data_IF_169235332438
#
_entry.id   IF_169235332438
#
_cell.length_a   1.000
_cell.length_b   1.000
_cell.length_c   1.000
_cell.angle_alpha   90.00
_cell.angle_beta   90.00
_cell.angle_gamma   90.00
#
_symmetry.space_group_name_H-M   'P 1'
#
loop_
_entity.id
_entity.type
_entity.pdbx_description
1 polymer ?
#
# COMPACT_ATOMS: atom_id res chain seq x y z
N UNK A 1 -17.40 -60.00 -4.70
CA UNK A 1 -16.49 -59.39 -5.78
C UNK A 1 -16.39 -57.80 -5.43
N UNK A 2 -14.74 -57.25 -5.55
CA UNK A 2 -14.37 -56.48 -5.11
C UNK A 2 -14.09 -55.52 -7.17
N UNK A 3 -14.75 -54.67 -7.20
CA UNK A 3 -15.00 -53.88 -8.67
C UNK A 3 -13.44 -53.79 -8.50
N UNK A 4 -12.42 -54.03 -9.31
CA UNK A 4 -11.11 -53.24 -9.87
C UNK A 4 -11.55 -52.10 -10.03
N UNK A 5 -10.69 -51.13 -9.30
CA UNK A 5 -10.37 -50.08 -10.02
C UNK A 5 -10.32 -49.72 -11.32
N UNK A 6 -11.66 -48.94 -12.34
CA UNK A 6 -11.00 -48.74 -13.57
C UNK A 6 -10.77 -47.36 -13.93
N UNK A 7 -9.89 -46.39 -14.62
CA UNK A 7 -9.51 -45.41 -15.43
C UNK A 7 -9.32 -44.76 -14.35
N UNK A 8 -8.88 -43.22 -13.93
CA UNK A 8 -8.16 -42.62 -13.24
C UNK A 8 -7.27 -43.32 -11.93
N UNK A 9 -8.69 -43.68 -11.13
CA UNK A 9 -8.36 -44.20 -10.08
C UNK A 9 -7.72 -45.22 -9.72
N UNK A 10 -7.42 -46.16 -10.98
CA UNK A 10 -6.36 -47.45 -10.95
C UNK A 10 -4.82 -46.87 -10.75
N UNK A 11 -4.52 -45.65 -10.87
CA UNK A 11 -3.39 -44.38 -11.04
C UNK A 11 -2.67 -45.20 -9.74
N UNK A 12 -1.32 -44.96 -9.75
CA UNK A 12 -0.86 -45.01 -8.56
C UNK A 12 -0.75 -43.69 -8.05
N UNK A 13 -0.80 -43.72 -6.83
CA UNK A 13 -1.37 -41.79 -5.78
C UNK A 13 -0.25 -40.52 -6.19
N UNK A 14 0.99 -41.17 -6.75
CA UNK A 14 1.69 -40.25 -6.61
C UNK A 14 1.72 -39.69 -8.18
N UNK A 15 1.19 -40.42 -9.58
CA UNK A 15 0.96 -39.91 -10.34
C UNK A 15 -0.33 -39.10 -10.83
N UNK A 16 -1.64 -39.64 -9.89
CA UNK A 16 -3.06 -39.30 -9.65
C UNK A 16 -2.07 -37.30 -9.24
N UNK A 17 -1.20 -37.68 -8.42
CA UNK A 17 -0.96 -36.33 -7.74
C UNK A 17 -0.14 -35.57 -8.61
N UNK A 18 0.63 -36.34 -9.60
CA UNK A 18 1.17 -35.53 -10.16
C UNK A 18 0.50 -34.73 -11.43
N UNK A 19 -0.53 -35.31 -11.93
CA UNK A 19 -1.69 -34.82 -13.04
C UNK A 19 -2.58 -33.37 -11.88
N UNK A 20 -2.79 -33.97 -11.11
CA UNK A 20 -3.54 -32.99 -10.12
C UNK A 20 -2.46 -31.07 -10.36
N UNK A 21 -1.28 -32.03 -10.20
CA UNK A 21 -0.27 -30.53 -9.83
C UNK A 21 -0.05 -29.87 -11.26
N UNK A 22 -0.49 -30.29 -12.27
CA UNK A 22 -0.28 -29.95 -13.57
C UNK A 22 -1.87 -29.55 -14.22
N UNK A 23 -2.51 -29.32 -13.14
CA UNK A 23 -4.10 -28.58 -13.27
C UNK A 23 -4.18 -27.59 -13.21
N UNK A 24 -4.87 -26.32 -13.08
CA UNK A 24 -5.20 -25.07 -12.49
C UNK A 24 -6.48 -25.57 -10.92
N UNK A 25 -5.77 -24.85 -9.98
CA UNK A 25 -6.53 -25.03 -8.91
C UNK A 25 -8.08 -25.06 -9.37
N UNK A 26 -8.72 -24.48 -9.99
CA UNK A 26 -10.14 -24.45 -10.44
C UNK A 26 -11.05 -25.80 -10.90
N UNK A 27 -9.38 -26.36 -11.89
CA UNK A 27 -9.80 -27.61 -12.25
C UNK A 27 -9.76 -29.00 -11.46
N UNK A 28 -9.01 -28.70 -10.55
CA UNK A 28 -8.78 -29.85 -9.12
C UNK A 28 -10.06 -29.56 -8.52
N UNK A 29 -10.60 -28.60 -8.03
CA UNK A 29 -11.51 -28.02 -7.35
C UNK A 29 -13.37 -29.34 -8.04
N UNK A 30 -13.09 -28.71 -9.73
CA UNK A 30 -14.26 -29.71 -10.27
C UNK A 30 -14.12 -31.11 -10.23
N UNK A 31 -12.64 -32.00 -10.11
CA UNK A 31 -12.29 -33.03 -10.32
C UNK A 31 -12.95 -33.61 -9.19
N UNK A 32 -12.62 -33.03 -8.02
CA UNK A 32 -13.05 -33.32 -6.56
C UNK A 32 -14.33 -33.49 -6.71
N UNK A 33 -14.96 -32.62 -7.55
CA UNK A 33 -16.49 -32.92 -7.17
C UNK A 33 -17.15 -34.08 -8.21
N UNK A 34 -16.15 -34.91 -8.96
CA UNK A 34 -16.93 -35.86 -9.71
C UNK A 34 -17.19 -37.54 -9.12
N UNK A 35 -16.10 -37.24 -8.35
CA UNK A 35 -16.76 -38.80 -7.30
C UNK A 35 -15.88 -38.46 -5.41
N UNK A 36 -16.54 -39.32 -4.64
CA UNK A 36 -16.55 -38.95 -3.50
C UNK A 36 -14.96 -40.00 -3.13
N UNK A 37 -14.55 -40.66 -4.03
CA UNK A 37 -13.06 -40.88 -4.02
C UNK A 37 -11.94 -40.24 -4.02
N UNK A 38 -11.92 -39.09 -5.34
CA UNK A 38 -11.41 -38.22 -5.80
C UNK A 38 -11.35 -37.24 -4.87
N UNK A 39 -12.44 -36.62 -4.18
CA UNK A 39 -12.86 -35.94 -2.95
C UNK A 39 -11.96 -35.76 -1.79
N UNK A 40 -12.23 -37.40 -1.26
CA UNK A 40 -11.55 -37.75 -0.28
C UNK A 40 -10.02 -37.47 -0.78
N UNK A 41 -9.27 -37.75 -1.96
CA UNK A 41 -7.78 -38.03 -2.00
C UNK A 41 -7.12 -36.51 -1.53
N UNK A 42 -8.38 -35.74 -2.30
CA UNK A 42 -7.59 -33.78 -2.22
C UNK A 42 -7.92 -33.58 -1.06
N UNK A 43 -9.35 -33.12 -0.82
CA UNK A 43 -9.84 -33.00 0.74
C UNK A 43 -9.32 -33.15 1.92
N UNK A 44 -9.51 -34.92 2.08
CA UNK A 44 -8.61 -35.64 3.37
C UNK A 44 -7.55 -36.08 3.34
N UNK A 45 -6.65 -35.59 2.64
CA UNK A 45 -5.05 -36.18 2.78
C UNK A 45 -4.44 -35.53 4.67
N UNK A 46 -3.42 -36.78 4.46
CA UNK A 46 -2.47 -37.12 6.64
C UNK A 46 -1.74 -35.74 6.20
N UNK A 47 -1.70 -35.33 5.10
CA UNK A 47 -0.63 -33.90 4.90
C UNK A 47 -1.23 -32.89 3.88
N UNK A 48 -0.32 -31.70 3.72
CA UNK A 48 -0.78 -30.59 2.91
C UNK A 48 0.38 -30.72 1.25
N UNK A 49 1.26 -32.01 1.46
CA UNK A 49 1.80 -32.48 0.28
C UNK A 49 1.47 -31.66 -1.23
N UNK A 50 -0.04 -32.30 -1.07
CA UNK A 50 -0.48 -31.61 -2.44
C UNK A 50 -0.96 -29.81 -2.66
N UNK A 51 -0.91 -30.01 -1.81
CA UNK A 51 -1.74 -28.37 -1.64
C UNK A 51 -0.76 -27.89 -1.50
N UNK A 52 0.56 -27.67 -1.07
CA UNK A 52 2.06 -27.47 -1.06
C UNK A 52 2.39 -27.57 -2.46
N UNK A 53 2.18 -28.38 -3.37
CA UNK A 53 2.65 -28.44 -4.65
C UNK A 53 1.91 -27.40 -5.22
N UNK A 54 0.43 -27.62 -5.48
CA UNK A 54 -0.67 -26.78 -6.20
C UNK A 54 -0.39 -25.42 -5.76
N UNK A 55 -0.27 -24.79 -4.76
CA UNK A 55 0.98 -23.52 -4.83
C UNK A 55 1.70 -23.28 -5.65
N UNK A 56 2.89 -24.14 -4.93
CA UNK A 56 4.56 -23.64 -5.73
C UNK A 56 4.00 -23.98 -7.22
N UNK A 57 3.13 -24.87 -8.22
CA UNK A 57 2.92 -24.87 -9.19
C UNK A 57 2.80 -23.34 -10.05
N UNK A 58 1.99 -22.42 -9.06
CA UNK A 58 1.30 -21.00 -9.59
C UNK A 58 2.61 -20.21 -9.65
N UNK A 59 2.43 -19.31 -10.53
CA UNK A 59 3.35 -18.11 -9.88
C UNK A 59 2.90 -16.74 -9.09
N UNK A 60 3.75 -17.15 -7.85
CA UNK A 60 3.35 -16.59 -6.51
C UNK A 60 4.84 -16.78 -6.22
N UNK A 61 4.56 -15.68 -4.74
CA UNK A 61 6.56 -16.13 -4.05
C UNK A 61 5.91 -17.08 -3.18
N UNK A 62 6.83 -18.01 -2.57
CA UNK A 62 6.99 -19.18 -1.76
C UNK A 62 6.90 -18.25 -0.02
N UNK A 63 5.38 -18.20 0.56
CA UNK A 63 5.67 -17.96 1.74
C UNK A 63 6.54 -18.12 2.54
N UNK A 64 7.46 -18.96 2.61
CA UNK A 64 8.41 -19.25 3.55
C UNK A 64 9.88 -18.46 3.34
N UNK A 65 9.54 -17.46 2.44
CA UNK A 65 10.46 -16.12 2.03
C UNK A 65 10.42 -15.23 1.57
N UNK A 66 8.83 -15.58 2.18
CA UNK A 66 8.11 -13.45 2.34
C UNK A 66 8.83 -13.36 3.66
N UNK A 67 8.84 -12.00 3.49
CA UNK A 67 8.24 -11.17 4.72
C UNK A 67 7.70 -10.46 5.17
N UNK A 68 6.90 -9.94 6.06
CA UNK A 68 6.10 -9.07 6.23
C UNK A 68 6.57 -7.36 6.19
N UNK A 69 5.71 -6.15 6.02
CA UNK A 69 6.47 -5.09 5.78
C UNK A 69 7.68 -4.69 6.84
N UNK A 70 7.65 -5.10 8.25
CA UNK A 70 8.53 -4.77 9.01
C UNK A 70 10.00 -5.60 8.64
N UNK A 71 10.14 -6.64 8.09
CA UNK A 71 11.04 -7.03 7.41
C UNK A 71 11.02 -8.86 8.43
N UNK A 72 9.96 -9.00 9.40
CA UNK A 72 9.52 -10.15 10.43
C UNK A 72 9.43 -11.31 9.01
N UNK A 73 10.44 -12.55 9.07
CA UNK A 73 9.55 -13.77 8.79
C UNK A 73 8.27 -13.98 8.95
N UNK A 74 7.66 -14.58 7.90
CA UNK A 74 6.46 -15.06 8.47
C UNK A 74 6.17 -16.49 8.71
N UNK A 75 5.18 -17.04 9.79
CA UNK A 75 5.70 -18.59 10.39
C UNK A 75 5.87 -19.50 9.22
N UNK A 76 6.55 -20.15 9.48
CA UNK A 76 7.13 -21.80 8.67
C UNK A 76 5.79 -22.69 8.82
N UNK A 77 4.91 -22.71 9.93
CA UNK A 77 3.55 -23.74 10.03
C UNK A 77 2.72 -23.02 8.80
N UNK A 78 2.75 -23.31 7.40
CA UNK A 78 2.26 -22.52 6.33
C UNK A 78 0.44 -23.40 6.09
N UNK A 79 -0.64 -23.04 6.05
CA UNK A 79 -1.67 -23.77 5.74
C UNK A 79 -1.85 -23.44 4.34
N UNK A 80 -1.29 -24.26 3.85
CA UNK A 80 -1.00 -24.23 2.18
C UNK A 80 -2.56 -24.22 1.00
N UNK A 81 -3.77 -25.35 2.05
CA UNK A 81 -5.04 -25.47 1.04
C UNK A 81 -5.89 -23.97 1.43
N UNK A 82 -5.47 -23.32 2.90
CA UNK A 82 -6.42 -22.17 3.07
C UNK A 82 -6.06 -21.00 2.22
N UNK A 83 -4.42 -21.09 2.32
CA UNK A 83 -4.01 -20.03 0.83
C UNK A 83 -4.21 -19.80 0.06
N UNK A 84 -4.21 -21.26 -0.79
CA UNK A 84 -4.24 -21.37 -2.10
C UNK A 84 -5.94 -20.95 -2.40
N UNK A 85 -6.55 -21.76 -1.44
CA UNK A 85 -8.27 -21.27 -1.57
C UNK A 85 -8.18 -19.62 -1.70
N UNK A 86 -8.08 -18.96 -0.80
CA UNK A 86 -8.24 -17.77 -0.36
C UNK A 86 -7.71 -16.95 -1.72
N UNK A 87 -6.43 -17.64 -2.25
CA UNK A 87 -5.57 -16.80 -3.48
C UNK A 87 -6.45 -17.15 -4.94
N UNK A 88 -6.55 -18.15 -4.66
CA UNK A 88 -7.48 -18.37 -6.54
C UNK A 88 -8.93 -18.15 -6.33
N UNK A 89 -10.07 -17.59 -5.35
CA UNK A 89 -10.66 -17.06 -4.79
C UNK A 89 -10.58 -15.35 -5.04
N UNK A 90 -9.45 -14.77 -4.89
CA UNK A 90 -9.16 -13.61 -5.30
C UNK A 90 -8.66 -13.14 -6.73
N UNK A 91 -8.02 -14.48 -7.22
CA UNK A 91 -8.08 -14.65 -8.77
C UNK A 91 -8.90 -14.38 -9.50
N UNK A 92 -9.97 -15.17 -9.31
CA UNK A 92 -11.33 -15.67 -9.72
C UNK A 92 -12.29 -14.01 -9.65
N UNK A 93 -12.30 -13.46 -8.91
CA UNK A 93 -12.32 -11.75 -8.60
C UNK A 93 -11.85 -10.78 -9.55
N UNK A 94 -10.43 -11.08 -9.33
CA UNK A 94 -9.66 -10.15 -10.32
C UNK A 94 -9.88 -10.60 -12.08
N UNK A 95 -10.09 -11.45 -11.98
CA UNK A 95 -10.39 -12.03 -13.41
C UNK A 95 -12.05 -11.49 -13.82
N UNK A 96 -12.77 -11.79 -12.92
CA UNK A 96 -14.00 -10.59 -13.10
C UNK A 96 -14.74 -10.09 -11.61
N UNK A 97 -14.25 -9.13 -12.03
CA UNK A 97 -15.18 -8.27 -10.55
C UNK A 97 -16.64 -8.02 -9.88
N UNK A 98 -17.18 -8.97 -10.87
CA UNK A 98 -18.64 -8.75 -10.76
C UNK A 98 -19.07 -9.93 -10.14
N UNK A 99 -17.94 -11.15 -10.14
CA UNK A 99 -18.23 -12.34 -9.37
C UNK A 99 -18.26 -12.42 -7.54
N UNK A 100 -17.79 -10.98 -6.99
CA UNK A 100 -17.77 -10.54 -5.63
C UNK A 100 -18.47 -10.78 -4.98
N UNK A 101 -19.26 -11.43 -4.46
CA UNK A 101 -20.48 -10.71 -3.48
C UNK A 101 -19.99 -10.45 -2.52
N UNK A 102 -21.09 -9.15 -1.86
CA UNK A 102 -21.05 -8.36 -1.01
C UNK A 102 -20.12 -8.89 0.63
N UNK A 103 -20.54 -10.34 1.09
CA UNK A 103 -20.31 -10.80 1.82
C UNK A 103 -18.56 -11.69 2.06
N UNK A 104 -17.91 -11.70 0.86
CA UNK A 104 -16.97 -11.75 1.12
C UNK A 104 -15.82 -10.92 0.67
N UNK A 105 -16.26 -9.83 0.20
CA UNK A 105 -15.51 -8.43 -0.18
C UNK A 105 -14.14 -8.07 0.37
N UNK A 106 -14.25 -8.11 1.65
CA UNK A 106 -13.24 -7.97 2.82
C UNK A 106 -12.08 -8.96 2.51
N UNK A 107 -12.87 -10.48 2.29
CA UNK A 107 -11.54 -11.46 2.71
C UNK A 107 -10.95 -11.51 1.45
N UNK A 108 -11.32 -11.03 0.23
CA UNK A 108 -10.59 -10.76 -1.76
C UNK A 108 -9.65 -10.05 -0.61
N UNK A 109 -9.99 -8.67 -0.39
CA UNK A 109 -9.32 -7.46 -0.43
C UNK A 109 -8.33 -7.20 1.02
N UNK A 110 -8.81 -8.21 1.66
CA UNK A 110 -7.27 -8.55 2.72
C UNK A 110 -6.33 -9.82 2.22
N UNK A 111 -6.67 -10.63 1.43
CA UNK A 111 -6.26 -11.40 0.48
C UNK A 111 -4.82 -10.58 -0.52
N UNK A 112 -5.67 -9.80 -1.01
CA UNK A 112 -4.74 -9.19 -2.05
C UNK A 112 -3.52 -8.10 -1.18
N UNK A 113 -4.19 -7.44 0.24
CA UNK A 113 -3.06 -6.85 0.84
C UNK A 113 -2.49 -7.56 1.60
N UNK A 114 -2.86 -8.53 1.66
CA UNK A 114 -1.43 -9.73 2.12
C UNK A 114 -0.57 -10.22 0.99
N UNK A 115 -1.16 -10.40 -0.01
CA UNK A 115 0.11 -10.98 -1.43
C UNK A 115 0.85 -9.72 -1.31
N UNK A 116 0.43 -8.48 -1.21
CA UNK A 116 1.64 -7.28 -2.07
C UNK A 116 2.39 -7.06 -0.34
N UNK A 117 1.75 -6.87 0.53
CA UNK A 117 2.81 -6.79 1.96
C UNK A 117 3.48 -7.96 2.65
N UNK A 118 3.00 -9.04 2.22
CA UNK A 118 4.18 -10.40 2.54
C UNK A 118 4.85 -11.08 1.57
N UNK A 119 5.96 -10.16 0.93
CA UNK A 119 6.51 -10.38 -0.19
C UNK A 119 8.18 -10.74 -0.06
N UNK A 120 8.67 -11.62 -0.78
CA UNK A 120 10.21 -11.65 -0.55
C UNK A 120 11.03 -10.20 -0.35
N UNK A 121 12.06 -10.04 0.39
CA UNK A 121 13.13 -8.76 0.41
C UNK A 121 13.70 -8.80 -0.71
N UNK A 122 14.66 -7.81 -1.50
CA UNK A 122 15.40 -7.43 -2.31
C UNK A 122 16.80 -7.41 -1.83
N UNK A 123 17.83 -7.33 -2.30
CA UNK A 123 19.16 -6.84 -1.89
C UNK A 123 19.36 -5.71 -2.37
N UNK A 124 18.77 -5.70 -3.96
CA UNK A 124 19.20 -4.17 -4.34
C UNK A 124 17.28 -3.62 -4.82
N UNK A 125 17.70 -2.30 -4.13
CA UNK A 125 15.79 -1.62 -4.39
C UNK A 125 16.02 -1.12 -5.56
N UNK A 126 16.61 -1.60 -6.88
CA UNK A 126 16.92 -1.25 -7.95
C UNK A 126 16.39 -2.46 -9.07
N UNK A 127 16.19 -3.58 -7.86
CA UNK A 127 16.33 -4.65 -8.79
C UNK A 127 15.07 -4.30 -9.88
N UNK A 128 15.21 -4.77 -11.02
CA UNK A 128 14.45 -5.14 -12.01
C UNK A 128 13.02 -6.06 -11.77
N UNK A 129 13.74 -7.64 -10.88
CA UNK A 129 12.95 -8.56 -10.67
C UNK A 129 12.28 -8.45 -9.71
N UNK A 130 10.79 -7.92 -9.95
CA UNK A 130 9.96 -7.81 -8.68
C UNK A 130 9.64 -8.96 -7.85
N UNK A 131 9.15 -9.33 -6.87
CA UNK A 131 8.64 -9.81 -6.26
C UNK A 131 7.48 -10.92 -6.95
N UNK A 132 6.86 -11.74 -6.92
CA UNK A 132 5.91 -12.77 -8.08
C UNK A 132 4.74 -12.05 -7.41
N UNK A 133 4.37 -11.97 -6.32
CA UNK A 133 2.96 -11.16 -5.97
C UNK A 133 2.71 -10.24 -6.52
N UNK A 134 3.86 -9.37 -6.11
CA UNK A 134 3.76 -7.84 -7.06
C UNK A 134 3.39 -7.80 -8.73
N UNK A 135 3.96 -8.62 -9.45
CA UNK A 135 4.01 -8.60 -10.58
C UNK A 135 2.79 -9.64 -11.05
N UNK A 136 1.99 -10.39 -10.10
CA UNK A 136 0.78 -10.83 -10.07
C UNK A 136 -0.43 -9.81 -10.14
N UNK A 137 -0.31 -9.12 -9.00
CA UNK A 137 -1.36 -7.82 -9.34
C UNK A 137 -1.01 -6.78 -9.72
N UNK A 138 -0.20 -6.30 -10.35
CA UNK A 138 0.36 -5.11 -11.58
C UNK A 138 -0.65 -5.53 -12.57
N UNK A 139 -0.93 -6.82 -13.03
CA UNK A 139 -1.79 -7.77 -13.72
C UNK A 139 -3.80 -7.08 -13.49
N UNK A 140 -4.07 -7.36 -12.42
CA UNK A 140 -5.43 -7.14 -11.99
C UNK A 140 -5.75 -5.82 -11.79
N UNK A 141 -4.97 -4.84 -11.81
CA UNK A 141 -5.61 -3.22 -11.84
C UNK A 141 -6.36 -2.66 -12.07
N UNK A 142 -7.43 -3.62 -13.44
CA UNK A 142 -8.68 -3.11 -13.12
C UNK A 142 -9.69 -3.72 -12.47
N UNK A 143 -9.39 -4.06 -11.10
CA UNK A 143 -10.18 -4.25 -10.03
C UNK A 143 -10.34 -3.05 -9.50
N UNK A 144 -9.63 -2.14 -8.90
CA UNK A 144 -9.77 -0.98 -8.67
C UNK A 144 -10.66 -0.07 -9.55
N UNK A 145 -10.67 -0.11 -10.94
CA UNK A 145 -11.54 0.90 -11.70
C UNK A 145 -13.10 0.25 -12.15
N UNK A 146 -13.11 -0.78 -11.30
CA UNK A 146 -14.02 -1.46 -11.83
C UNK A 146 -15.98 -0.75 -11.41
N UNK A 147 -16.57 -0.66 -11.74
CA UNK A 147 -18.23 -0.11 -11.23
C UNK A 147 -18.58 -0.81 -9.49
N UNK A 148 -18.47 -2.06 -10.22
CA UNK A 148 -18.92 -2.77 -8.86
C UNK A 148 -18.05 -2.77 -7.71
N UNK A 149 -17.06 -2.19 -7.91
CA UNK A 149 -15.94 -1.78 -6.76
C UNK A 149 -16.11 0.21 -6.35
N UNK A 150 -16.59 0.76 -7.19
CA UNK A 150 -16.53 2.30 -7.07
C UNK A 150 -17.62 2.55 -6.32
N UNK A 151 -18.72 1.73 -5.61
CA UNK A 151 -19.92 2.57 -4.80
C UNK A 151 -19.17 2.43 -3.36
N UNK A 152 -20.43 3.22 -2.47
CA UNK A 152 -19.81 3.48 -1.38
C UNK A 152 -19.22 1.71 -0.49
N UNK A 153 -18.44 1.56 -0.26
CA UNK A 153 -17.95 0.61 0.88
C UNK A 153 -17.94 0.37 2.25
N UNK A 154 -18.74 -0.42 2.86
CA UNK A 154 -18.12 -0.54 4.46
C UNK A 154 -16.55 0.30 4.86
N UNK A 155 -16.62 1.03 6.12
CA UNK A 155 -15.12 1.46 6.13
C UNK A 155 -14.05 0.53 6.23
N UNK A 156 -14.17 -0.98 6.77
CA UNK A 156 -12.94 -1.32 6.49
C UNK A 156 -12.47 -1.76 5.27
N UNK A 157 -13.37 -2.09 4.42
CA UNK A 157 -13.47 -2.51 2.73
C UNK A 157 -12.97 -1.57 1.98
N UNK A 158 -13.51 0.24 2.75
CA UNK A 158 -12.70 1.43 1.63
C UNK A 158 -11.31 1.35 2.27
N UNK A 159 -10.82 0.94 3.56
CA UNK A 159 -8.98 1.69 3.70
C UNK A 159 -8.53 0.45 3.17
N UNK A 160 -8.95 -0.86 3.18
CA UNK A 160 -8.60 -2.04 1.96
C UNK A 160 -8.32 -1.76 1.16
N UNK A 161 -9.02 -1.26 0.27
CA UNK A 161 -9.15 -0.80 -1.42
C UNK A 161 -8.21 0.17 -1.80
N UNK A 162 -8.37 1.28 -0.28
CA UNK A 162 -7.14 2.44 -0.61
C UNK A 162 -5.64 2.00 -0.46
N UNK A 163 -5.92 1.07 0.34
CA UNK A 163 -4.28 0.46 1.08
C UNK A 163 -3.45 0.01 -0.22
N UNK A 164 -4.66 -1.10 -0.88
CA UNK A 164 -4.20 -1.76 -2.88
C UNK A 164 -4.07 -0.64 -3.58
N UNK A 165 -4.58 0.91 -3.67
CA UNK A 165 -4.28 1.93 -4.54
C UNK A 165 -3.39 2.31 -4.45
N UNK A 166 -2.95 2.72 -3.68
CA UNK A 166 -1.51 3.52 -2.98
C UNK A 166 -0.28 2.63 -2.53
N UNK A 167 -0.38 1.59 -3.08
CA UNK A 167 0.78 0.21 -3.55
C UNK A 167 0.80 -0.12 -4.62
N UNK A 168 -0.67 0.15 -5.46
CA UNK A 168 -0.82 -0.16 -6.68
C UNK A 168 -0.26 1.14 -7.46
N UNK A 169 -0.24 2.50 -7.34
CA UNK A 169 0.09 3.45 -7.83
C UNK A 169 -1.09 3.86 -8.43
N UNK A 170 -1.15 4.52 -10.07
CA UNK A 170 -2.39 5.40 -10.56
C UNK A 170 -3.02 4.46 -11.57
N UNK A 171 -4.11 4.59 -11.50
CA UNK A 171 -4.64 3.38 -12.66
C UNK A 171 -5.35 4.74 -13.78
N UNK A 172 -6.16 4.02 -14.64
CA UNK A 172 -6.82 5.03 -15.89
C UNK A 172 -7.57 5.74 -15.32
N UNK A 173 -8.14 5.35 -14.47
CA UNK A 173 -9.85 6.38 -13.80
C UNK A 173 -8.61 7.70 -13.09
N UNK A 174 -7.68 7.43 -12.49
CA UNK A 174 -7.09 8.81 -11.75
C UNK A 174 -6.96 9.85 -12.58
N UNK A 175 -6.73 9.24 -14.01
CA UNK A 175 -6.00 10.94 -15.17
C UNK A 175 -7.24 11.21 -15.66
N UNK A 176 -8.69 11.06 -14.51
CA UNK A 176 -9.69 11.94 -14.99
C UNK A 176 -9.64 13.16 -14.39
N UNK A 177 -10.04 14.65 -14.87
CA UNK A 177 -9.66 15.41 -14.30
C UNK A 177 -10.75 15.65 -13.17
N UNK A 178 -12.41 14.87 -12.85
CA UNK A 178 -12.79 14.46 -11.91
C UNK A 178 -11.61 14.06 -10.72
N UNK A 179 -11.21 12.89 -10.66
CA UNK A 179 -10.25 12.25 -10.03
C UNK A 179 -9.11 13.36 -9.26
N UNK A 180 -8.34 14.02 -10.37
CA UNK A 180 -7.25 15.53 -9.81
C UNK A 180 -8.67 16.27 -9.22
N UNK A 181 -9.33 16.55 -9.22
CA UNK A 181 -10.38 17.45 -8.34
C UNK A 181 -10.81 16.92 -6.56
N UNK A 182 -11.50 15.61 -6.33
CA UNK A 182 -11.77 14.58 -5.51
C UNK A 182 -10.36 14.42 -4.75
N UNK A 183 -9.09 13.87 -4.93
CA UNK A 183 -7.61 13.94 -4.33
C UNK A 183 -6.64 15.29 -3.90
N UNK A 184 -7.48 16.86 -4.71
CA UNK A 184 -7.07 18.03 -4.18
C UNK A 184 -8.23 18.53 -3.17
N UNK A 185 -9.30 18.26 -3.17
CA UNK A 185 -10.34 18.47 -2.58
C UNK A 185 -10.58 17.71 -0.97
N UNK A 186 -9.69 16.34 -1.07
CA UNK A 186 -8.88 15.80 0.24
C UNK A 186 -7.91 16.37 0.72
N UNK A 187 -7.30 16.47 -0.27
CA UNK A 187 -5.63 17.15 0.61
C UNK A 187 -6.11 18.42 0.80
N UNK A 188 -6.70 19.26 0.54
CA UNK A 188 -6.58 21.09 0.92
C UNK A 188 -8.03 21.37 2.05
N UNK A 189 -8.90 19.97 2.24
CA UNK A 189 -9.34 20.35 3.52
C UNK A 189 -9.01 19.96 4.82
N UNK A 190 -8.72 21.34 5.38
CA UNK A 190 -8.42 21.67 6.53
C UNK A 190 -8.89 20.88 8.08
N UNK A 191 -10.29 20.85 7.84
CA UNK A 191 -10.79 19.75 8.45
C UNK A 191 -10.49 18.00 8.56
N UNK A 192 -9.57 18.01 7.59
CA UNK A 192 -9.05 16.65 7.42
C UNK A 192 -7.74 16.81 8.69
N UNK A 193 -7.23 17.63 9.20
CA UNK A 193 -6.06 18.04 10.20
C UNK A 193 -6.39 18.38 11.24
N UNK A 194 -6.68 17.26 12.37
CA UNK A 194 -6.83 17.86 13.49
C UNK A 194 -6.01 17.12 14.39
N UNK A 195 -6.08 17.60 15.85
CA UNK A 195 -5.59 16.74 16.84
C UNK A 195 -5.76 15.66 17.44
N UNK A 196 -6.59 14.75 16.77
CA UNK A 196 -7.23 13.60 17.17
C UNK A 196 -6.08 12.56 15.96
N UNK A 197 -6.17 13.08 14.85
CA UNK A 197 -5.64 12.58 13.78
C UNK A 197 -3.63 13.26 13.66
N UNK A 198 -3.48 14.23 14.90
CA UNK A 198 -1.73 14.39 14.68
C UNK A 198 -1.46 15.57 13.60
N UNK A 199 -2.93 15.29 12.51
CA UNK A 199 -2.78 16.30 11.58
C UNK A 199 -1.51 15.80 10.46
N UNK A 200 -1.69 14.46 10.39
CA UNK A 200 -1.42 13.18 9.40
C UNK A 200 -2.52 12.12 8.65
N UNK A 201 -1.60 11.55 8.03
CA UNK A 201 -2.67 10.57 7.48
C UNK A 201 -3.41 9.25 8.08
N UNK A 202 -3.74 9.59 9.51
CA UNK A 202 -4.45 9.24 10.64
C UNK A 202 -5.96 9.28 10.46
N UNK A 203 -6.32 8.41 11.41
CA UNK A 203 -7.88 7.82 11.52
C UNK A 203 -7.84 9.32 12.77
N UNK A 204 -9.24 9.58 12.58
CA UNK A 204 -9.69 10.86 13.61
C UNK A 204 -10.51 10.36 14.87
N UNK A 205 -9.87 9.15 15.20
CA UNK A 205 -10.41 8.21 16.45
C UNK A 205 -9.55 8.17 17.68
N UNK A 206 -7.99 9.04 17.37
CA UNK A 206 -7.22 8.83 18.43
C UNK A 206 -6.39 7.56 18.59
N UNK A 207 -7.04 6.91 17.75
CA UNK A 207 -6.00 5.37 17.25
C UNK A 207 -4.83 5.31 17.01
N UNK A 208 -4.30 6.09 16.11
CA UNK A 208 -3.04 6.27 15.81
C UNK A 208 -2.61 5.28 14.28
N UNK A 209 -3.99 5.02 13.94
CA UNK A 209 -4.06 4.35 13.05
C UNK A 209 -4.07 4.91 11.34
N UNK A 210 -3.52 4.16 10.78
CA UNK A 210 -3.64 4.78 9.04
C UNK A 210 -4.69 4.85 8.27
N UNK A 211 -5.05 5.76 7.74
CA UNK A 211 -6.15 6.18 7.21
C UNK A 211 -5.70 6.25 5.35
N UNK A 212 -5.75 4.98 4.89
CA UNK A 212 -5.03 5.25 3.61
C UNK A 212 -6.25 5.88 2.40
N UNK A 213 -7.12 6.30 3.28
CA UNK A 213 -7.99 7.12 2.12
C UNK A 213 -6.95 8.30 2.07
N UNK A 214 -6.48 9.02 2.91
CA UNK A 214 -5.82 9.96 3.21
C UNK A 214 -4.17 9.41 2.35
N UNK A 215 -3.74 8.79 2.83
CA UNK A 215 -2.55 8.34 2.08
C UNK A 215 -2.85 8.34 0.36
N UNK A 216 -3.91 7.50 -0.19
CA UNK A 216 -4.23 7.34 -1.41
C UNK A 216 -4.17 8.99 -2.05
N UNK A 217 -5.03 10.51 -1.47
CA UNK A 217 -4.96 11.56 -1.85
C UNK A 217 -4.23 12.15 -2.03
N UNK A 218 -3.26 11.62 -0.92
CA UNK A 218 -1.63 12.48 -1.13
C UNK A 218 -0.85 12.00 -2.80
N UNK A 219 -1.02 10.21 -2.54
CA UNK A 219 -0.44 9.82 -2.92
C UNK A 219 -0.79 10.43 -4.86
N UNK A 220 -2.34 10.46 -4.91
CA UNK A 220 -2.40 10.77 -6.25
C UNK A 220 -1.82 12.12 -6.43
N UNK A 221 -2.66 13.49 -5.49
CA UNK A 221 -1.90 14.59 -5.80
C UNK A 221 -0.31 14.94 -6.26
N UNK A 222 0.79 14.57 -5.18
CA UNK A 222 2.15 14.42 -5.51
C UNK A 222 2.04 13.42 -6.86
N UNK A 223 1.87 12.30 -7.35
CA UNK A 223 1.71 11.38 -8.60
C UNK A 223 1.44 12.12 -9.68
N UNK A 224 0.46 13.29 -10.17
CA UNK A 224 -0.03 14.06 -10.56
C UNK A 224 0.76 15.67 -11.03
N UNK A 225 1.82 15.87 -9.93
CA UNK A 225 2.89 16.35 -10.73
C UNK A 225 4.39 16.02 -11.06
N UNK A 226 4.05 14.67 -10.50
CA UNK A 226 5.41 13.59 -11.26
C UNK A 226 5.12 13.43 -12.66
N UNK A 227 4.60 12.47 -12.72
CA UNK A 227 4.32 11.90 -13.91
C UNK A 227 3.74 13.62 -15.63
N UNK A 228 4.06 13.00 -16.49
CA UNK A 228 3.53 14.22 -17.46
C UNK A 228 2.08 14.19 -17.72
N UNK A 229 1.08 14.61 -17.62
CA UNK A 229 -0.13 15.08 -18.41
C UNK A 229 -0.23 13.63 -19.46
N UNK A 230 -0.95 12.79 -19.40
CA UNK A 230 -0.74 12.01 -20.86
C UNK A 230 -1.93 12.40 -21.84
N UNK A 231 -1.18 12.65 -23.06
CA UNK A 231 -2.42 13.01 -24.29
C UNK A 231 -2.58 11.15 -24.33
N UNK A 232 -3.94 11.13 -24.09
CA UNK A 232 -4.84 10.01 -23.85
C UNK A 232 -4.90 9.68 -24.87
N UNK A 233 -3.77 9.16 -26.43
CA UNK A 233 -3.73 8.45 -27.28
C UNK A 233 -4.06 6.61 -26.51
N UNK A 234 -5.05 6.51 -27.70
CA UNK A 234 -6.35 5.07 -27.30
C UNK A 234 -5.07 4.17 -26.80
N UNK A 235 -3.79 3.91 -27.16
CA UNK A 235 -3.18 2.84 -27.28
C UNK A 235 -2.36 2.33 -26.04
N UNK A 236 -2.34 3.63 -25.50
CA UNK A 236 -1.73 3.83 -24.13
C UNK A 236 -2.32 3.21 -22.71
N UNK A 237 -3.58 3.12 -23.00
CA UNK A 237 -4.86 3.19 -21.56
C UNK A 237 -4.62 1.82 -20.86
N UNK A 238 -3.72 0.50 -21.18
CA UNK A 238 -3.86 -0.29 -20.75
C UNK A 238 -2.52 -0.73 -20.19
N UNK A 239 -1.36 -0.05 -20.18
CA UNK A 239 0.10 0.08 -19.45
C UNK A 239 -0.01 0.14 -18.07
N UNK A 240 0.16 -0.06 -17.34
CA UNK A 240 0.75 -0.19 -15.41
C UNK A 240 1.86 1.01 -15.83
N UNK A 241 2.10 1.57 -15.05
CA UNK A 241 3.46 2.80 -14.88
C UNK A 241 4.05 2.36 -13.84
N UNK A 242 5.27 2.10 -14.08
CA UNK A 242 6.25 1.94 -13.40
C UNK A 242 7.04 3.38 -12.58
N UNK A 243 6.53 3.54 -12.08
CA UNK A 243 7.28 5.33 -11.25
C UNK A 243 7.55 4.60 -10.01
N UNK A 244 8.08 5.63 -8.87
CA UNK A 244 9.06 5.29 -7.52
C UNK A 244 7.43 5.37 -6.56
N UNK A 245 6.23 5.64 -7.21
CA UNK A 245 5.25 5.48 -6.36
C UNK A 245 3.89 4.59 -7.04
N UNK A 246 4.91 3.53 -7.24
CA UNK A 246 3.85 2.53 -7.74
C UNK A 246 4.86 0.83 -7.26
N UNK A 247 3.63 -0.48 -7.34
CA UNK A 247 4.06 -1.47 -6.48
C UNK A 247 5.67 -2.08 -6.86
N UNK A 248 6.59 -1.73 -7.58
CA UNK A 248 7.92 -2.63 -7.63
C UNK A 248 8.74 -1.94 -6.68
N UNK A 249 8.32 -0.46 -6.13
CA UNK A 249 8.95 0.07 -5.49
C UNK A 249 8.54 -0.55 -3.82
N UNK A 250 7.55 -0.83 -3.53
CA UNK A 250 7.14 -1.45 -2.50
C UNK A 250 8.22 -2.29 -1.62
N UNK A 251 8.78 -3.21 -2.41
CA UNK A 251 9.42 -4.45 -1.48
C UNK A 251 10.72 -3.62 -0.77
N UNK A 252 10.34 -4.76 0.29
CA UNK A 252 11.95 -4.48 1.00
C UNK A 252 12.96 -4.51 0.92
N UNK A 253 14.02 -3.38 1.25
CA UNK A 253 15.24 -3.77 1.14
C UNK A 253 16.06 -4.29 1.58
N UNK A 254 16.31 -5.56 1.89
CA UNK A 254 16.99 -6.34 3.11
C UNK A 254 18.67 -7.07 2.53
N UNK A 255 19.54 -6.74 2.48
CA UNK A 255 21.00 -7.53 2.01
C UNK A 255 20.79 -8.34 2.85
N UNK A 256 21.14 -10.01 2.29
CA UNK A 256 21.27 -11.07 3.16
C UNK A 256 21.98 -11.09 4.35
N UNK A 257 23.08 -10.16 4.42
CA UNK A 257 24.11 -10.15 5.37
C UNK A 257 23.52 -9.75 6.72
N UNK A 258 22.33 -8.72 6.29
CA UNK A 258 22.12 -7.70 7.35
C UNK A 258 20.90 -8.43 8.36
N UNK A 259 21.44 -8.63 9.35
CA UNK A 259 20.24 -8.95 10.70
C UNK A 259 19.76 -7.88 11.19
N UNK A 260 18.27 -7.38 10.37
CA UNK A 260 17.43 -6.62 11.02
C UNK A 260 16.91 -6.19 12.30
N UNK A 261 17.05 -7.20 12.74
CA UNK A 261 16.70 -7.03 14.77
C UNK A 261 17.64 -6.94 15.47
N UNK A 262 19.06 -6.42 14.53
CA UNK A 262 20.18 -5.80 15.46
C UNK A 262 20.48 -4.86 14.91
N UNK A 263 19.77 -4.24 13.83
CA UNK A 263 20.04 -2.84 12.79
C UNK A 263 19.61 -1.80 13.34
N UNK A 264 19.94 -0.66 14.15
CA UNK A 264 19.68 0.69 14.68
C UNK A 264 19.46 1.37 13.96
N UNK A 265 19.59 1.35 12.53
CA UNK A 265 18.24 1.90 11.55
C UNK A 265 18.06 1.13 10.88
N UNK A 266 16.67 0.69 11.06
CA UNK A 266 16.06 -0.68 10.63
C UNK A 266 15.49 0.03 9.77
N UNK A 267 15.08 1.17 9.38
CA UNK A 267 14.21 1.74 8.46
C UNK A 267 14.52 1.81 7.27
N UNK A 268 16.22 2.48 7.09
CA UNK A 268 16.96 2.96 6.43
C UNK A 268 16.91 4.47 6.51
N UNK A 269 16.78 5.32 7.40
CA UNK A 269 16.83 6.75 7.57
C UNK A 269 17.67 6.99 6.95
N UNK A 270 19.47 6.82 7.49
CA UNK A 270 20.51 7.28 7.00
C UNK A 270 20.54 7.59 5.32
N UNK A 271 20.81 8.55 4.66
CA UNK A 271 21.46 8.59 3.99
C UNK A 271 20.54 10.09 2.83
N UNK A 272 20.91 10.15 1.78
CA UNK A 272 20.34 11.58 1.00
C UNK A 272 18.74 11.48 0.93
N UNK A 273 17.88 11.99 0.88
CA UNK A 273 16.76 12.15 0.34
C UNK A 273 16.08 12.91 -0.28
N UNK A 274 15.29 13.33 -1.23
CA UNK A 274 14.61 13.78 -1.59
C UNK A 274 13.27 14.50 -1.46
N UNK A 275 12.97 15.33 -0.70
CA UNK A 275 12.03 15.78 0.05
C UNK A 275 11.09 16.52 -1.04
N UNK A 276 9.54 16.06 -1.71
CA UNK A 276 9.34 16.78 -2.45
C UNK A 276 7.91 17.17 -1.98
N UNK A 277 7.54 18.82 -2.13
CA UNK A 277 5.98 19.13 -1.71
C UNK A 277 5.29 19.94 -2.40
N UNK A 278 4.04 19.75 -2.17
CA UNK A 278 3.25 20.65 -2.76
C UNK A 278 1.99 21.42 -1.84
N UNK A 279 1.54 22.52 -2.41
CA UNK A 279 0.93 23.22 -1.93
C UNK A 279 -0.23 24.06 -2.85
N UNK A 280 -1.27 24.68 -2.85
CA UNK A 280 -1.94 25.94 -3.77
C UNK A 280 -2.24 27.39 -2.89
N UNK A 281 -2.29 28.05 -3.58
CA UNK A 281 -2.24 29.97 -3.16
C UNK A 281 -3.15 29.93 -1.50
N UNK A 282 -2.45 30.51 -0.40
CA UNK A 282 -3.06 30.27 0.68
C UNK A 282 -4.63 31.15 0.53
N UNK A 283 -4.90 31.89 -0.06
CA UNK A 283 -6.37 32.83 -0.19
C UNK A 283 -7.25 31.82 -0.86
N UNK A 284 -6.45 30.98 -2.07
CA UNK A 284 -7.32 29.95 -2.56
C UNK A 284 -8.09 29.01 -1.35
N UNK A 285 -7.09 28.76 -1.12
CA UNK A 285 -7.30 27.35 0.86
C UNK A 285 -8.63 27.80 1.23
N UNK A 286 -8.31 29.27 1.92
CA UNK A 286 -8.65 29.83 2.67
C UNK A 286 -10.57 30.20 2.02
N UNK A 287 -10.70 30.35 0.57
CA UNK A 287 -11.41 30.87 -0.21
C UNK A 287 -12.18 29.08 0.45
N UNK A 288 -11.81 28.15 -0.33
CA UNK A 288 -12.15 26.76 -0.08
C UNK A 288 -12.46 25.93 1.11
N UNK A 289 -11.93 26.40 2.48
CA UNK A 289 -12.54 25.99 3.65
C UNK A 289 -13.45 27.04 4.70
N UNK A 290 -13.59 28.03 3.58
CA UNK A 290 -14.30 29.12 4.83
C UNK A 290 -15.28 30.31 4.33
N UNK A 291 -15.27 29.81 2.62
CA UNK A 291 -15.98 30.82 1.85
C UNK A 291 -17.73 30.19 1.56
N UNK A 292 -17.80 29.32 2.58
CA UNK A 292 -19.38 28.52 2.88
C UNK A 292 -20.31 29.36 3.73
N UNK A 293 -21.77 29.58 3.41
CA UNK A 293 -22.56 29.50 5.06
C UNK A 293 -22.84 28.42 5.87
N UNK A 294 -22.91 27.41 5.52
CA UNK A 294 -22.70 26.42 6.62
C UNK A 294 -21.19 26.16 7.07
N UNK A 295 -20.91 26.21 8.13
CA UNK A 295 -19.69 26.38 9.07
C UNK A 295 -19.65 24.89 9.56
N UNK A 296 -20.59 24.01 9.34
CA UNK A 296 -20.78 22.62 9.68
C UNK A 296 -19.16 21.73 8.98
N UNK A 297 -18.18 20.86 9.94
CA UNK A 297 -17.31 20.06 9.70
C UNK A 297 -18.08 18.93 8.89
N UNK A 298 -19.01 18.67 8.56
CA UNK A 298 -19.96 17.66 8.35
C UNK A 298 -19.90 17.55 6.77
N UNK A 299 -20.34 19.00 6.28
CA UNK A 299 -21.07 19.32 5.21
C UNK A 299 -20.38 18.89 3.90
N UNK A 300 -21.01 18.77 2.65
CA UNK A 300 -19.98 19.09 1.17
C UNK A 300 -19.77 20.53 1.27
N UNK A 301 -18.32 19.97 0.74
CA UNK A 301 -17.36 21.34 0.40
C UNK A 301 -17.20 21.20 -1.01
N UNK A 302 -17.49 22.82 -1.48
CA UNK A 302 -17.59 22.93 -2.71
C UNK A 302 -15.91 22.72 -3.38
N UNK A 303 -16.15 22.54 -4.92
CA UNK A 303 -14.88 21.77 -5.16
C UNK A 303 -14.75 22.89 -6.69
N UNK A 304 -15.38 23.10 -7.13
CA UNK A 304 -15.66 24.47 -8.08
C UNK A 304 -14.34 24.85 -8.25
N UNK A 305 -13.47 25.21 -7.02
CA UNK A 305 -12.39 26.24 -7.02
C UNK A 305 -11.13 25.29 -8.04
N UNK A 306 -11.11 23.93 -7.87
CA UNK A 306 -9.76 23.66 -8.33
C UNK A 306 -10.07 23.31 -9.77
N UNK A 307 -11.27 23.36 -10.03
CA UNK A 307 -11.65 23.09 -11.71
C UNK A 307 -11.47 24.78 -12.17
N UNK A 308 -11.05 25.89 -11.81
CA UNK A 308 -10.82 26.79 -12.16
C UNK A 308 -9.40 27.17 -12.91
N UNK A 309 -9.19 27.19 -14.23
CA UNK A 309 -8.36 27.71 -14.93
C UNK A 309 -6.92 28.18 -14.10
N UNK A 310 -7.20 29.16 -12.86
CA UNK A 310 -6.20 30.41 -12.36
C UNK A 310 -5.88 30.11 -11.29
N UNK A 311 -6.68 28.38 -10.86
CA UNK A 311 -5.87 27.66 -9.67
C UNK A 311 -4.40 26.60 -9.95
N UNK A 312 -3.57 27.43 -9.17
CA UNK A 312 -2.03 26.71 -9.34
C UNK A 312 -1.75 25.81 -7.90
N UNK A 313 -0.98 24.78 -8.00
CA UNK A 313 -0.43 24.23 -7.12
C UNK A 313 1.19 24.36 -7.78
N UNK A 314 1.78 24.73 -6.81
CA UNK A 314 3.10 24.51 -6.67
C UNK A 314 3.99 23.41 -6.13
N UNK A 315 4.67 22.63 -7.04
CA UNK A 315 5.28 21.46 -6.67
C UNK A 315 7.10 21.80 -6.41
N UNK A 316 7.61 21.42 -5.17
CA UNK A 316 9.28 21.52 -4.81
C UNK A 316 9.63 20.80 -4.20
N UNK A 317 11.36 20.51 -4.98
CA UNK A 317 11.57 19.30 -4.07
C UNK A 317 13.35 19.77 -3.42
N UNK A 318 13.85 19.28 -2.96
CA UNK A 318 15.00 19.71 -2.12
C UNK A 318 15.74 18.23 -1.89
N UNK A 319 16.92 18.02 -2.17
CA UNK A 319 17.53 17.05 -1.42
C UNK A 319 18.09 17.56 0.08
N UNK A 320 17.98 16.25 0.62
CA UNK A 320 18.31 16.35 2.47
C UNK A 320 19.16 15.07 2.44
N UNK A 321 19.95 15.44 3.22
CA UNK A 321 21.23 14.67 3.69
C UNK A 321 20.61 14.05 5.81
N UNK A 322 20.14 13.10 5.64
CA UNK A 322 19.72 12.23 6.75
C UNK A 322 20.55 11.62 7.92
N UNK A 323 20.69 12.08 9.20
CA UNK A 323 21.43 11.08 9.87
C UNK A 323 20.55 10.39 11.04
N UNK A 324 20.93 9.14 11.34
CA UNK A 324 20.47 9.12 12.99
C UNK A 324 20.93 9.53 14.09
N UNK A 325 20.51 10.25 15.06
CA UNK A 325 20.84 10.48 15.75
C UNK A 325 21.10 9.45 17.44
N UNK A 326 19.48 8.65 17.74
CA UNK A 326 19.59 7.51 18.75
C UNK A 326 18.61 7.11 18.63
N UNK A 327 18.51 5.86 19.46
CA UNK A 327 16.80 4.83 19.18
C UNK A 327 16.67 5.14 20.87
N UNK A 328 15.10 5.05 20.98
CA UNK A 328 14.34 4.98 21.79
C UNK A 328 13.67 3.32 21.79
N UNK A 329 13.90 2.66 22.62
CA UNK A 329 13.27 1.40 23.06
C UNK A 329 11.32 1.45 23.08
N UNK A 330 11.12 0.46 22.12
CA UNK A 330 9.47 0.38 22.24
C UNK A 330 9.35 -1.01 22.67
N UNK A 331 8.31 -0.44 23.44
CA UNK A 331 8.28 -2.15 24.20
C UNK A 331 7.25 -2.96 23.24
N UNK A 332 6.07 -2.44 22.52
CA UNK A 332 5.23 -3.12 21.47
C UNK A 332 5.77 -3.73 20.14
N UNK A 333 7.41 -3.20 20.05
CA UNK A 333 7.90 -3.36 18.92
C UNK A 333 9.30 -3.63 19.32
N UNK A 334 10.07 -4.32 19.75
CA UNK A 334 11.35 -4.80 20.34
C UNK A 334 12.39 -4.60 19.65
N UNK A 335 12.12 -5.35 18.46
CA UNK A 335 13.23 -4.83 17.22
C UNK A 335 13.07 -3.94 16.34
N UNK A 336 11.93 -2.86 16.52
CA UNK A 336 11.85 -1.81 15.86
C UNK A 336 11.77 -0.72 16.54
N UNK A 337 12.90 -0.03 17.04
CA UNK A 337 12.26 0.99 18.24
C UNK A 337 12.61 2.02 17.41
N UNK A 338 12.03 3.12 17.98
CA UNK A 338 11.76 4.38 17.55
C UNK A 338 13.34 5.50 17.16
N UNK A 339 13.47 5.14 16.05
CA UNK A 339 14.67 6.36 15.43
C UNK A 339 14.62 7.89 15.50
N UNK A 340 15.43 8.32 16.00
CA UNK A 340 15.74 9.60 16.12
C UNK A 340 16.46 10.05 15.27
N UNK A 341 16.32 11.31 14.21
CA UNK A 341 16.67 11.24 12.80
C UNK A 341 17.02 13.04 13.06
N UNK A 342 18.35 13.55 12.21
CA UNK A 342 18.02 14.93 12.16
C UNK A 342 18.98 15.37 10.47
N UNK A 343 18.20 16.24 9.50
CA UNK A 343 18.50 16.93 8.33
C UNK A 343 18.87 18.05 8.19
N UNK A 344 19.61 17.97 7.10
CA UNK A 344 20.68 19.23 6.47
C UNK A 344 20.14 19.36 4.73
N UNK A 345 19.73 20.17 4.62
CA UNK A 345 19.79 20.70 3.24
C UNK A 345 20.47 21.71 2.84
N UNK A 346 21.27 21.97 1.70
CA UNK A 346 22.02 22.86 1.55
C UNK A 346 21.48 24.34 1.30
N UNK A 347 20.02 24.88 1.87
CA UNK A 347 20.09 25.97 2.01
C UNK A 347 19.35 26.47 3.70
N UNK A 348 20.57 25.88 4.71
CA UNK A 348 20.49 26.29 6.12
C UNK A 348 19.24 25.65 6.49
N UNK A 349 18.59 24.81 5.65
CA UNK A 349 17.18 24.64 6.91
C UNK A 349 17.90 23.00 7.32
N UNK A 350 16.97 23.50 8.44
CA UNK A 350 17.25 22.21 9.37
C UNK A 350 16.04 20.89 9.51
N UNK A 351 16.23 20.11 9.57
CA UNK A 351 14.88 18.76 9.69
C UNK A 351 15.53 17.91 11.35
N UNK A 352 14.27 17.80 11.95
CA UNK A 352 14.45 17.34 12.75
C UNK A 352 13.18 16.29 13.45
N UNK A 353 13.72 15.07 13.65
CA UNK A 353 12.35 14.25 13.53
C UNK A 353 12.55 12.60 13.94
N UNK A 354 11.77 11.87 13.95
CA UNK A 354 11.57 9.94 14.10
C UNK A 354 10.73 9.77 13.58
N UNK A 355 11.06 8.32 13.26
CA UNK A 355 10.69 7.33 12.96
C UNK A 355 10.27 6.19 13.83
N UNK A 356 8.71 5.42 13.84
CA UNK A 356 7.71 5.01 14.70
C UNK A 356 7.11 3.66 14.29
N UNK A 357 6.50 2.54 14.67
CA UNK A 357 5.97 1.90 14.24
C UNK A 357 4.42 2.21 15.04
N UNK A 358 3.07 2.19 13.72
CA UNK A 358 1.73 2.55 14.22
C UNK A 358 1.27 1.58 15.14
N UNK A 359 0.14 1.80 15.55
CA UNK A 359 -0.52 0.45 16.08
C UNK A 359 -1.20 -0.76 15.51
N UNK A 360 -1.21 -0.24 14.10
CA UNK A 360 -1.26 -1.30 13.21
C UNK A 360 -0.35 -1.55 12.31
N UNK A 361 1.06 -1.91 12.35
CA UNK A 361 2.22 -1.96 12.07
C UNK A 361 2.83 -1.60 10.66
N UNK A 362 2.44 -0.34 10.63
CA UNK A 362 2.77 0.74 9.46
C UNK A 362 4.11 1.77 10.05
N UNK A 363 4.43 2.06 9.38
CA UNK A 363 6.38 2.85 9.67
C UNK A 363 5.50 4.24 9.23
N UNK A 364 5.64 4.94 10.61
CA UNK A 364 5.51 6.33 10.49
C UNK A 364 6.41 7.02 10.65
N UNK A 365 6.07 8.43 10.01
CA UNK A 365 7.55 9.31 9.80
C UNK A 365 7.22 10.75 10.34
N UNK A 366 7.58 11.71 11.27
CA UNK A 366 7.15 12.45 11.76
C UNK A 366 8.83 13.34 11.92
N UNK A 367 8.96 14.63 11.58
CA UNK A 367 9.75 15.97 11.51
C UNK A 367 9.00 17.30 11.70
N UNK A 368 10.12 17.81 12.19
CA UNK A 368 9.86 19.12 12.00
C UNK A 368 11.01 20.06 11.02
N UNK A 369 11.01 20.92 10.03
CA UNK A 369 11.59 21.50 9.52
C UNK A 369 11.38 23.11 9.72
N UNK A 370 12.54 23.78 9.08
CA UNK A 370 12.80 24.96 8.96
C UNK A 370 13.84 25.50 8.91
N UNK A 371 14.20 27.12 9.59
CA UNK A 371 15.69 27.57 8.79
C UNK A 371 16.47 28.28 10.33
N UNK A 372 17.39 28.37 10.10
CA UNK A 372 18.64 28.76 11.07
C UNK A 372 17.94 28.64 12.69
N UNK A 373 17.55 27.20 12.73
CA UNK A 373 16.94 25.73 13.77
C UNK A 373 15.25 26.52 14.67
N UNK A 374 14.80 27.45 13.38
CA UNK A 374 13.51 27.75 13.89
C UNK A 374 12.57 26.87 13.15
N UNK A 375 11.98 26.14 13.65
CA UNK A 375 10.91 24.87 13.48
C UNK A 375 9.77 26.13 12.60
N UNK A 376 9.61 25.69 11.39
CA UNK A 376 8.00 26.35 11.33
C UNK A 376 7.16 25.48 10.69
N UNK A 377 7.71 24.18 9.93
CA UNK A 377 7.01 23.33 8.80
C UNK A 377 6.73 21.91 10.16
N UNK A 378 5.85 21.27 10.43
CA UNK A 378 5.48 20.27 11.06
C UNK A 378 4.99 19.09 9.97
N UNK A 379 4.99 17.96 9.85
CA UNK A 379 5.49 16.84 8.80
C UNK A 379 4.88 15.63 9.29
N UNK A 380 3.40 14.98 9.00
CA UNK A 380 3.38 13.47 9.11
C UNK A 380 3.24 12.81 8.20
N UNK A 381 3.70 11.76 8.02
CA UNK A 381 3.55 10.75 6.96
C UNK A 381 3.93 9.15 7.21
N UNK A 382 3.44 8.02 6.39
CA UNK A 382 3.61 6.93 6.06
C UNK A 382 4.36 6.69 5.08
N UNK A 383 5.51 5.40 5.39
CA UNK A 383 6.34 4.56 4.46
C UNK A 383 5.34 3.49 4.24
N UNK A 384 5.29 3.63 2.55
CA UNK A 384 4.16 2.91 1.76
C UNK A 384 5.25 1.73 1.31
N UNK A 385 4.67 0.40 1.20
CA UNK A 385 5.66 -0.58 1.29
C UNK A 385 6.31 -1.16 2.18
N UNK A 386 7.09 -2.07 2.36
CA UNK A 386 7.69 -2.58 3.38
C UNK A 386 8.99 -1.85 4.30
N UNK A 387 9.78 -2.76 4.71
CA UNK A 387 11.02 -1.56 5.58
C UNK A 387 11.52 -1.72 4.40
N UNK A 388 12.46 0.05 4.62
CA UNK A 388 13.77 -0.17 3.65
C UNK A 388 13.21 -0.08 1.92
N UNK A 389 12.33 0.27 1.44
CA UNK A 389 11.66 0.02 0.60
C UNK A 389 11.84 1.22 -0.03
N UNK A 390 12.18 1.68 -1.68
CA UNK A 390 12.20 2.54 -2.47
C UNK A 390 11.08 3.25 -3.25
N UNK A 391 9.97 2.99 -2.16
CA UNK A 391 8.67 3.84 -2.48
C UNK A 391 8.45 5.32 -2.06
N UNK A 392 9.07 5.30 -0.97
CA UNK A 392 9.45 6.07 0.26
C UNK A 392 8.33 6.42 0.86
N UNK A 393 8.05 7.82 1.34
CA UNK A 393 6.99 8.47 2.68
C UNK A 393 6.30 9.37 1.90
N UNK A 394 5.13 8.78 2.24
CA UNK A 394 3.65 9.98 2.12
C UNK A 394 3.06 10.67 2.96
N UNK A 395 2.81 11.83 2.99
CA UNK A 395 2.22 12.40 4.12
C UNK A 395 1.67 14.17 3.94
N UNK A 396 1.69 14.79 4.85
CA UNK A 396 0.93 16.13 4.68
C UNK A 396 2.28 16.87 5.44
N UNK A 397 2.18 18.07 5.65
CA UNK A 397 2.90 19.19 6.30
C UNK A 397 1.46 20.36 6.56
N UNK A 398 1.85 21.17 7.83
CA UNK A 398 1.35 22.27 8.82
C UNK A 398 1.95 22.92 9.07
N UNK A 399 2.05 23.94 9.70
CA UNK A 399 3.01 24.78 10.98
C UNK A 399 3.01 24.14 12.00
N UNK A 400 4.08 24.16 12.46
CA UNK A 400 4.29 23.97 13.66
C UNK A 400 3.47 24.58 15.03
N UNK A 401 2.46 25.53 14.88
CA UNK A 401 1.36 25.91 15.44
C UNK A 401 0.41 25.35 15.54
N UNK A 402 -0.28 24.96 14.52
CA UNK A 402 -1.47 24.27 13.81
C UNK A 402 -2.46 25.03 14.01
N UNK A 403 -2.55 26.33 14.11
CA UNK A 403 -3.59 27.35 13.85
C UNK A 403 -4.64 26.63 12.63
N UNK A 404 -5.87 27.33 12.77
CA UNK A 404 -6.89 26.93 12.24
C UNK A 404 -7.06 27.78 10.74
N UNK A 405 -6.07 28.42 10.45
CA UNK A 405 -5.89 29.05 9.29
C UNK A 405 -4.27 28.81 8.34
N UNK A 406 -3.61 27.72 9.41
CA UNK A 406 -2.68 27.24 8.54
C UNK A 406 -2.61 26.22 7.49
N UNK A 407 -1.63 27.35 6.60
CA UNK A 407 -1.29 26.42 5.48
C UNK A 407 -1.29 24.95 5.40
N UNK A 408 -1.77 23.76 5.05
CA UNK A 408 -1.64 22.48 4.78
C UNK A 408 -0.78 22.60 3.17
N UNK A 409 -0.86 21.01 2.86
CA UNK A 409 -0.13 20.92 1.77
C UNK A 409 0.22 18.76 1.85
N UNK A 410 0.43 18.64 0.64
CA UNK A 410 1.00 17.41 0.79
C UNK A 410 2.82 16.87 0.63
N UNK A 411 3.48 15.97 1.01
CA UNK A 411 4.84 15.67 0.70
C UNK A 411 4.83 14.04 0.29
N UNK A 412 5.96 14.16 -0.38
CA UNK A 412 6.38 13.00 -0.75
C UNK A 412 7.91 12.80 -0.34
N UNK A 413 8.82 12.45 0.20
CA UNK A 413 10.06 12.11 0.14
C UNK A 413 11.00 10.55 0.19
#
# INVERSE_FOLDING_TARGET
MSKSASGLLALPPEILERILVESDPLDVAAIAQACSALRRFIYEPADQHLWRSLYLAQSLDDPRECRNNLGEPLSADVDWRARLQRIIRARTVMDDPSKCPPDERHAVLQTLVDLISNIPPTEDALSEDPAFNLAWFARGGHLLDHPAWLTELPPKEEQLKYRLHAHFGLTNRDYRPTRRTESRAYVYAMRNYRWDNEFGPFAHDGSGRVNWQHVWAVHHVMSMHILPQRDLDRTTLQLFVVYPLSLPFCQSSIPRSLDLNKEPDWAGVKGTWQCSFCFCDHRDLLVYNYNHFDHSDTGPMHTAIFDDPDFVEIFRCMDVELRVISTEADPNHPTRPKINFVGTANTNATMVGYVKITPDNQIRWHFKSGEHGLAVWSSEGIQVGGVRSSFGVLGAWTTVQHDRHDPVGAFFD
#
